data_IF_913373742067
#
_entry.id   IF_913373742067
#
_cell.length_a   1.000
_cell.length_b   1.000
_cell.length_c   1.000
_cell.angle_alpha   90.00
_cell.angle_beta   90.00
_cell.angle_gamma   90.00
#
_symmetry.space_group_name_H-M   'P 1'
#
loop_
_entity.id
_entity.type
_entity.pdbx_description
1 polymer ?
#
# COMPACT_ATOMS: atom_id res chain seq x y z
N UNK A 1 -8.87 -10.13 -8.82
CA UNK A 1 -7.09 -10.75 -8.14
C UNK A 1 -7.57 -12.00 -9.48
N UNK A 2 -5.59 -12.45 -9.40
CA UNK A 2 -5.42 -13.81 -9.86
C UNK A 2 -5.48 -14.50 -8.95
N UNK A 3 -6.10 -15.76 -9.01
CA UNK A 3 -6.34 -17.37 -8.64
C UNK A 3 -5.49 -18.41 -9.44
N UNK A 4 -4.09 -19.26 -8.51
CA UNK A 4 -3.58 -19.84 -9.26
C UNK A 4 -4.26 -20.85 -8.03
N UNK A 5 -4.55 -21.93 -9.20
CA UNK A 5 -4.93 -23.33 -8.64
C UNK A 5 -3.41 -24.31 -8.89
N UNK A 6 -2.98 -24.92 -7.79
CA UNK A 6 -1.87 -25.85 -7.99
C UNK A 6 -2.41 -27.05 -7.38
N UNK A 7 -2.15 -27.91 -8.95
CA UNK A 7 -2.68 -29.08 -9.31
C UNK A 7 -1.36 -30.12 -8.40
N UNK A 8 -1.25 -30.10 -6.74
CA UNK A 8 -0.29 -30.86 -6.54
C UNK A 8 -0.57 -32.63 -6.45
N UNK A 9 0.06 -33.68 -6.81
CA UNK A 9 -0.63 -35.10 -7.21
C UNK A 9 -0.29 -35.77 -5.73
N UNK A 10 1.01 -34.84 -4.69
CA UNK A 10 0.33 -35.47 -3.71
C UNK A 10 0.11 -34.38 -2.29
N UNK A 11 -0.06 -33.02 -2.32
CA UNK A 11 -0.85 -32.07 -2.04
C UNK A 11 -2.24 -32.72 -0.97
N UNK A 12 -2.22 -32.94 0.93
CA UNK A 12 -2.90 -33.60 1.21
C UNK A 12 -4.34 -33.08 1.20
N UNK A 13 -4.21 -31.55 0.80
CA UNK A 13 -4.62 -30.53 1.08
C UNK A 13 -5.32 -29.86 -0.23
N UNK A 14 -6.16 -29.30 -1.52
CA UNK A 14 -6.10 -28.54 -2.08
C UNK A 14 -5.65 -26.96 -1.88
N UNK A 15 -5.04 -26.04 -1.78
CA UNK A 15 -4.68 -25.06 -1.39
C UNK A 15 -4.98 -23.87 -2.74
N UNK A 16 -6.01 -23.00 -2.41
CA UNK A 16 -5.60 -21.56 -3.29
C UNK A 16 -5.01 -20.70 -3.18
N UNK A 17 -4.27 -20.15 -4.09
CA UNK A 17 -2.95 -19.52 -3.86
C UNK A 17 -3.50 -18.08 -4.82
N UNK A 18 -3.43 -16.83 -4.54
CA UNK A 18 -3.71 -15.90 -5.52
C UNK A 18 -2.17 -14.94 -5.14
N UNK A 19 -2.14 -14.15 -6.88
CA UNK A 19 -1.16 -13.29 -7.03
C UNK A 19 -1.40 -12.20 -6.36
N UNK A 20 -0.33 -11.89 -5.82
CA UNK A 20 -0.95 -10.70 -4.49
C UNK A 20 -0.67 -9.68 -5.34
N UNK A 21 -1.98 -8.88 -4.92
CA UNK A 21 -2.51 -7.87 -5.31
C UNK A 21 -1.73 -5.92 -5.09
N UNK A 22 -1.50 -6.35 -3.83
CA UNK A 22 -1.15 -5.27 -2.92
C UNK A 22 -0.16 -5.52 -1.99
N UNK A 23 1.45 -4.51 -1.45
CA UNK A 23 1.46 -5.23 -0.48
C UNK A 23 1.50 -4.82 1.02
N UNK A 24 0.18 -4.20 1.64
CA UNK A 24 -0.10 -3.92 2.79
C UNK A 24 -0.31 -4.69 3.55
N UNK A 25 -1.50 -5.85 2.89
CA UNK A 25 -1.33 -6.73 3.42
C UNK A 25 -0.10 -7.96 4.09
N UNK A 26 0.79 -8.10 3.14
CA UNK A 26 2.03 -8.41 3.63
C UNK A 26 2.96 -7.93 4.52
N UNK A 27 2.99 -6.48 4.81
CA UNK A 27 3.69 -5.49 5.71
C UNK A 27 2.73 -5.50 7.25
N UNK A 28 1.31 -5.57 7.36
CA UNK A 28 0.58 -5.60 8.40
C UNK A 28 0.85 -7.22 9.06
N UNK A 29 1.05 -8.08 8.15
CA UNK A 29 1.31 -9.57 9.02
C UNK A 29 2.64 -9.29 9.25
N UNK A 30 3.81 -8.89 8.87
CA UNK A 30 5.09 -8.97 9.25
C UNK A 30 4.76 -7.82 10.37
N UNK A 31 4.29 -6.90 10.49
CA UNK A 31 3.81 -6.39 11.73
C UNK A 31 3.37 -6.51 13.24
N UNK A 32 2.51 -7.74 12.63
CA UNK A 32 1.50 -8.30 13.79
C UNK A 32 2.88 -9.73 14.13
N UNK A 33 4.21 -9.81 13.28
CA UNK A 33 4.71 -10.70 14.02
C UNK A 33 5.68 -10.45 15.44
N UNK A 34 5.22 -11.11 16.13
CA UNK A 34 6.26 -10.78 17.88
C UNK A 34 5.21 -9.64 18.61
N UNK A 35 5.84 -9.69 19.90
CA UNK A 35 5.55 -8.57 20.65
C UNK A 35 6.17 -6.83 20.29
N UNK A 36 5.38 -5.96 20.33
CA UNK A 36 5.69 -4.96 19.98
C UNK A 36 5.39 -3.70 21.12
N UNK A 37 6.03 -2.61 21.47
CA UNK A 37 6.19 -1.56 22.42
C UNK A 37 5.26 -0.60 21.01
N UNK A 38 4.75 0.18 22.22
CA UNK A 38 4.76 1.66 21.23
C UNK A 38 6.19 2.96 21.29
N UNK A 39 7.12 2.23 21.94
CA UNK A 39 8.69 2.44 22.08
C UNK A 39 9.34 2.17 20.32
N UNK A 40 8.55 1.10 20.13
CA UNK A 40 9.32 0.83 18.45
C UNK A 40 8.60 1.41 17.53
N UNK A 41 7.82 2.23 17.90
CA UNK A 41 6.74 3.40 16.62
C UNK A 41 7.52 4.47 16.73
N UNK A 42 8.12 5.08 15.52
CA UNK A 42 7.49 4.79 14.22
C UNK A 42 8.04 4.12 13.78
N UNK A 43 7.47 2.98 13.32
CA UNK A 43 8.07 1.63 12.29
C UNK A 43 8.11 2.08 10.62
N UNK A 44 9.08 2.12 9.81
CA UNK A 44 8.62 2.35 8.66
C UNK A 44 8.98 1.30 7.88
N UNK A 45 8.51 0.31 6.63
CA UNK A 45 8.80 -0.81 6.03
C UNK A 45 8.72 -0.19 4.79
N UNK A 46 9.57 -0.83 4.04
CA UNK A 46 9.65 -0.41 2.47
C UNK A 46 10.09 -1.77 1.66
N UNK A 47 9.45 -1.83 0.38
CA UNK A 47 9.66 -2.92 -0.63
C UNK A 47 9.60 -2.36 -2.25
N UNK A 48 10.20 -3.33 -2.94
CA UNK A 48 10.17 -3.14 -3.99
C UNK A 48 9.20 -4.05 -4.46
N UNK A 49 8.12 -4.28 -4.27
CA UNK A 49 7.02 -5.42 -3.99
C UNK A 49 6.38 -5.38 -5.60
N UNK A 50 6.69 -6.88 -6.13
CA UNK A 50 5.27 -7.26 -7.05
C UNK A 50 4.10 -7.32 -6.74
N UNK A 51 3.38 -6.94 -7.92
CA UNK A 51 2.38 -6.65 -7.63
C UNK A 51 1.36 -7.31 -9.02
N UNK A 52 -0.14 -7.56 -8.51
CA UNK A 52 -0.77 -8.40 -9.70
C UNK A 52 -2.32 -8.26 -9.60
N UNK A 53 -2.60 -7.20 -10.25
CA UNK A 53 -4.31 -6.81 -10.53
C UNK A 53 -4.85 -6.88 -11.78
N UNK A 54 -6.21 -8.19 -11.70
CA UNK A 54 -7.06 -8.32 -12.46
C UNK A 54 -7.80 -7.32 -13.30
N UNK A 55 -7.36 -6.39 -13.36
CA UNK A 55 -7.67 -4.89 -14.20
C UNK A 55 -8.31 -5.50 -15.71
N UNK A 56 -9.64 -4.89 -16.03
CA UNK A 56 -10.52 -5.48 -16.96
C UNK A 56 -9.91 -4.64 -18.29
N UNK A 57 -9.99 -5.71 -19.37
CA UNK A 57 -9.44 -4.93 -20.60
C UNK A 57 -9.19 -3.60 -21.06
N UNK A 58 -11.09 -3.30 -21.02
CA UNK A 58 -10.83 -1.66 -21.28
C UNK A 58 -10.43 -0.54 -20.51
N UNK A 59 -9.72 -1.21 -18.97
CA UNK A 59 -8.96 -0.36 -18.35
C UNK A 59 -7.52 -0.53 -18.22
N UNK A 60 -7.17 -1.01 -19.20
CA UNK A 60 -5.76 -1.06 -19.41
C UNK A 60 -5.49 0.27 -20.32
N UNK A 61 -4.32 0.51 -19.97
CA UNK A 61 -3.68 2.31 -20.30
C UNK A 61 -2.25 2.26 -20.46
N UNK A 62 -1.69 2.19 -21.94
CA UNK A 62 -0.37 2.11 -22.16
C UNK A 62 1.00 1.44 -20.48
N UNK A 63 1.84 2.14 -19.78
CA UNK A 63 2.21 1.75 -18.75
C UNK A 63 1.60 2.34 -17.44
N UNK A 64 0.99 3.02 -17.73
CA UNK A 64 -0.35 4.14 -16.70
C UNK A 64 -0.79 2.87 -15.80
N UNK A 65 -1.36 1.91 -16.61
CA UNK A 65 -2.31 0.87 -16.00
C UNK A 65 -2.40 -0.69 -16.63
N UNK A 66 -1.22 -1.51 -15.72
CA UNK A 66 -1.19 -2.98 -16.32
C UNK A 66 -1.30 -3.55 -14.71
N UNK A 67 -1.80 -5.16 -15.64
CA UNK A 67 -1.76 -6.13 -14.93
C UNK A 67 -0.78 -6.50 -13.72
N UNK A 68 0.27 -6.42 -14.22
CA UNK A 68 1.41 -7.26 -13.36
C UNK A 68 2.74 -5.78 -13.12
N UNK A 69 3.26 -5.36 -12.31
CA UNK A 69 4.07 -4.11 -12.09
C UNK A 69 4.53 -4.32 -11.04
N UNK A 70 5.90 -3.66 -10.75
CA UNK A 70 6.63 -3.64 -9.69
C UNK A 70 6.62 -1.93 -8.87
N UNK A 71 6.19 -1.69 -7.59
CA UNK A 71 6.16 -0.41 -6.66
C UNK A 71 7.24 -0.82 -5.81
N UNK A 72 7.76 0.72 -5.76
CA UNK A 72 8.47 1.05 -4.25
C UNK A 72 7.34 1.81 -3.45
N UNK A 73 7.22 0.35 -2.82
CA UNK A 73 5.79 0.90 -1.79
C UNK A 73 6.25 0.69 -0.09
N UNK A 74 5.99 1.78 0.55
CA UNK A 74 6.16 1.85 1.98
C UNK A 74 5.27 2.04 2.92
N UNK A 75 5.13 1.54 3.92
CA UNK A 75 4.14 1.46 5.00
C UNK A 75 4.77 2.09 6.60
N UNK A 76 4.24 3.29 7.08
CA UNK A 76 4.27 3.60 8.80
C UNK A 76 3.30 3.21 9.49
N UNK A 77 3.83 2.54 10.26
CA UNK A 77 3.42 2.13 11.71
C UNK A 77 3.57 3.19 12.97
N UNK A 78 2.49 4.07 13.01
CA UNK A 78 2.88 5.05 14.28
C UNK A 78 1.69 5.25 14.71
N UNK A 79 1.87 6.07 16.39
CA UNK A 79 0.78 6.38 16.95
C UNK A 79 0.15 7.91 16.55
N UNK A 80 -0.96 7.89 16.93
CA UNK A 80 -1.73 9.26 16.53
C UNK A 80 -0.94 10.36 16.24
N UNK A 81 -1.03 10.68 17.25
CA UNK A 81 0.32 12.01 17.62
C UNK A 81 1.27 11.73 17.03
N UNK A 82 2.16 10.83 16.21
CA UNK A 82 2.97 10.41 15.23
C UNK A 82 2.87 11.12 13.67
N UNK A 83 1.81 11.00 13.44
CA UNK A 83 1.11 11.23 12.00
C UNK A 83 1.39 12.12 11.50
N UNK A 84 1.43 13.39 12.11
CA UNK A 84 1.53 15.02 11.48
C UNK A 84 3.00 15.02 11.15
N UNK A 85 3.49 14.20 11.85
CA UNK A 85 5.49 14.33 11.91
C UNK A 85 5.58 13.88 10.94
N UNK A 86 5.49 12.09 10.90
CA UNK A 86 5.73 11.88 10.07
C UNK A 86 5.23 11.77 8.64
N UNK A 87 4.56 12.20 8.00
CA UNK A 87 3.46 13.11 7.33
C UNK A 87 4.51 13.91 6.67
N UNK A 88 5.10 15.02 7.42
CA UNK A 88 5.92 16.25 6.93
C UNK A 88 7.10 15.07 6.32
N UNK A 89 7.85 14.19 7.66
CA UNK A 89 9.15 13.87 6.63
C UNK A 89 8.91 13.22 5.81
N UNK A 90 7.81 12.24 5.21
CA UNK A 90 7.54 11.77 3.78
C UNK A 90 7.83 12.84 2.69
N UNK A 91 6.46 13.97 2.97
CA UNK A 91 6.73 15.36 2.06
C UNK A 91 8.32 15.77 1.59
N UNK A 92 8.94 15.91 2.69
CA UNK A 92 10.51 16.61 2.53
C UNK A 92 11.21 15.58 1.66
N UNK A 93 11.22 14.26 2.04
CA UNK A 93 11.89 13.18 1.40
C UNK A 93 11.24 12.98 0.11
N UNK A 94 9.94 12.71 -0.07
CA UNK A 94 9.67 12.93 -1.61
C UNK A 94 9.93 14.38 -2.12
N UNK A 95 9.78 15.29 -1.75
CA UNK A 95 10.47 16.54 -2.38
C UNK A 95 11.84 16.69 -3.19
N UNK A 96 12.91 15.94 -2.11
CA UNK A 96 14.19 15.96 -2.22
C UNK A 96 14.26 14.66 -3.15
N UNK A 97 13.35 13.47 -3.23
CA UNK A 97 13.59 12.51 -4.47
C UNK A 97 12.93 12.98 -5.68
N UNK A 98 11.73 14.12 -5.89
CA UNK A 98 11.64 15.10 -7.13
C UNK A 98 12.29 15.53 -7.80
N UNK A 99 12.89 16.26 -6.64
CA UNK A 99 14.59 17.44 -6.99
C UNK A 99 15.91 16.71 -8.15
N UNK A 100 15.71 15.54 -7.47
CA UNK A 100 17.42 14.54 -7.44
C UNK A 100 16.68 14.36 -8.86
N UNK A 101 15.94 14.11 -9.16
CA UNK A 101 14.57 13.44 -10.51
C UNK A 101 14.91 14.72 -11.15
N UNK A 102 15.37 15.76 -11.01
CA UNK A 102 15.54 17.07 -11.86
C UNK A 102 14.04 17.53 -12.10
N UNK A 103 12.58 17.32 -11.32
CA UNK A 103 11.48 17.94 -10.83
C UNK A 103 11.58 19.04 -10.50
N UNK A 104 11.80 20.53 -10.65
CA UNK A 104 11.66 21.48 -10.00
C UNK A 104 10.10 21.80 -9.42
N UNK A 105 9.17 21.67 -9.91
CA UNK A 105 7.85 21.80 -9.66
C UNK A 105 6.58 20.50 -10.10
N UNK A 106 6.28 20.42 -8.99
CA UNK A 106 4.97 19.34 -8.93
C UNK A 106 3.79 19.78 -8.11
N UNK A 107 2.24 18.80 -8.49
CA UNK A 107 1.40 19.31 -7.92
C UNK A 107 0.93 18.24 -6.77
N UNK A 108 0.91 18.58 -5.68
CA UNK A 108 0.19 18.00 -4.40
C UNK A 108 -1.68 18.08 -4.30
N UNK A 109 -2.04 17.07 -4.44
CA UNK A 109 -3.23 16.73 -4.53
C UNK A 109 -3.98 16.01 -3.28
N UNK A 110 -5.00 16.35 -2.31
CA UNK A 110 -4.95 16.50 -1.02
C UNK A 110 -6.08 15.22 -1.89
N UNK A 111 -6.36 13.97 -1.38
CA UNK A 111 -7.80 13.21 -1.14
C UNK A 111 -8.38 13.30 -0.40
N UNK A 112 -9.58 13.40 -0.36
CA UNK A 112 -10.58 13.21 0.61
C UNK A 112 -11.64 12.27 0.60
N UNK A 113 -13.11 12.51 1.06
CA UNK A 113 -13.80 11.20 0.98
C UNK A 113 -14.96 11.49 0.14
N UNK A 114 -14.81 10.50 -0.47
CA UNK A 114 -15.76 10.62 -1.89
C UNK A 114 -17.51 10.68 -1.31
N UNK A 115 -18.20 10.95 -2.62
CA UNK A 115 -19.30 11.11 -2.34
C UNK A 115 -19.97 9.68 -2.08
N UNK A 116 -19.52 8.65 -3.59
CA UNK A 116 -19.71 7.27 -3.69
C UNK A 116 -18.26 6.43 -3.20
N UNK A 117 -18.82 5.64 -2.05
CA UNK A 117 -17.93 5.14 -1.40
C UNK A 117 -18.34 3.87 -0.74
N UNK A 118 -16.94 2.73 -0.51
CA UNK A 118 -17.57 1.54 0.21
C UNK A 118 -17.31 1.85 1.84
N UNK A 119 -18.16 1.37 2.19
CA UNK A 119 -18.17 1.11 3.83
C UNK A 119 -18.54 2.34 4.60
N UNK A 120 -18.97 2.35 6.43
CA UNK A 120 -19.48 3.13 6.90
C UNK A 120 -19.03 5.16 6.59
N UNK A 121 -19.76 5.72 7.48
CA UNK A 121 -19.62 7.09 7.57
C UNK A 121 -17.83 6.75 8.98
N UNK A 122 -18.34 6.18 9.88
CA UNK A 122 -17.51 5.84 11.06
C UNK A 122 -16.03 5.30 10.33
N UNK A 123 -16.04 4.41 9.78
CA UNK A 123 -14.71 3.96 8.85
C UNK A 123 -13.80 4.96 8.59
N UNK A 124 -14.40 5.64 7.31
CA UNK A 124 -14.03 6.18 6.89
C UNK A 124 -13.65 8.20 7.50
N UNK A 125 -13.98 8.20 8.98
CA UNK A 125 -13.79 9.12 9.87
C UNK A 125 -12.48 8.60 10.37
N UNK A 126 -12.16 7.29 10.54
CA UNK A 126 -11.03 6.71 11.26
C UNK A 126 -9.96 6.63 10.25
N UNK A 127 -10.17 6.58 8.86
CA UNK A 127 -9.66 6.65 7.79
C UNK A 127 -8.62 7.73 7.30
N UNK A 128 -9.74 8.84 7.54
CA UNK A 128 -9.25 10.63 7.56
C UNK A 128 -8.50 11.35 8.70
N UNK A 129 -8.72 10.52 9.85
CA UNK A 129 -7.59 10.74 11.04
C UNK A 129 -5.74 10.07 10.42
N UNK A 130 -6.11 8.99 9.89
CA UNK A 130 -4.56 8.61 9.28
C UNK A 130 -4.14 8.88 8.09
N UNK A 131 -4.79 10.44 7.54
CA UNK A 131 -3.59 10.78 6.34
C UNK A 131 -3.52 12.18 6.46
#
# INVERSE_FOLDING_TARGET
MFIVEVDEEHAREKSINALKPMNCPCHVQIFNQGLKSYRDLPLRMAEFGSCNRYEPSGALHGIMRVRGFTQDDGHIFCEEDQIESETKVYIDFLSNVYRDLGFEKFKVKFSDRPEKRAGSGEVWDLSLIHI
#
